data_IF_752460636812
#
_entry.id   IF_752460636812
#
_cell.length_a   1.000
_cell.length_b   1.000
_cell.length_c   1.000
_cell.angle_alpha   90.00
_cell.angle_beta   90.00
_cell.angle_gamma   90.00
#
_symmetry.space_group_name_H-M   'P 1'
#
loop_
_entity.id
_entity.type
_entity.pdbx_description
1 polymer ?
#
# COMPACT_ATOMS: atom_id res chain seq x y z
N UNK A 1 16.98 2.53 14.39
CA UNK A 1 18.85 2.42 13.87
C UNK A 1 18.79 1.29 13.65
N UNK A 2 18.67 0.74 12.54
CA UNK A 2 19.02 -0.87 12.24
C UNK A 2 19.49 -0.56 11.17
N UNK A 3 20.61 0.22 10.59
CA UNK A 3 21.34 0.19 9.02
C UNK A 3 22.23 -0.46 8.88
N UNK A 4 22.99 -0.82 10.08
CA UNK A 4 24.12 -1.57 9.99
C UNK A 4 23.73 -3.50 10.45
N UNK A 5 23.66 -4.50 9.47
CA UNK A 5 23.68 -5.57 10.37
C UNK A 5 25.03 -5.66 9.95
N UNK A 6 26.28 -4.93 10.89
CA UNK A 6 27.60 -5.62 10.91
C UNK A 6 27.40 -6.88 11.96
N UNK A 7 27.66 -8.01 10.83
CA UNK A 7 27.52 -9.19 11.61
C UNK A 7 29.10 -9.66 12.02
N UNK A 8 29.63 -10.35 12.59
CA UNK A 8 31.09 -10.43 12.81
C UNK A 8 31.54 -11.46 11.95
N UNK A 9 32.63 -11.36 11.49
CA UNK A 9 32.84 -12.73 10.09
C UNK A 9 32.81 -14.22 11.24
N UNK A 10 31.65 -14.47 10.24
CA UNK A 10 30.82 -16.14 11.23
C UNK A 10 29.81 -15.84 11.90
N UNK A 11 29.54 -15.25 12.10
CA UNK A 11 28.19 -15.08 12.91
C UNK A 11 27.15 -16.13 12.24
N UNK A 12 26.36 -16.49 12.73
CA UNK A 12 25.29 -17.39 12.03
C UNK A 12 24.22 -16.32 12.51
N UNK A 13 23.22 -15.85 11.75
CA UNK A 13 21.99 -15.53 11.92
C UNK A 13 20.90 -16.49 11.49
N UNK A 14 20.05 -16.71 12.56
CA UNK A 14 18.95 -17.71 12.24
C UNK A 14 17.80 -16.96 11.80
N UNK A 15 16.82 -17.34 10.94
CA UNK A 15 15.26 -16.22 10.83
C UNK A 15 15.27 -16.57 12.20
N UNK A 16 13.90 -15.62 12.49
CA UNK A 16 13.39 -15.90 13.77
C UNK A 16 11.73 -14.86 13.41
N UNK A 17 10.73 -16.06 14.17
CA UNK A 17 9.19 -15.62 13.75
C UNK A 17 8.61 -15.62 15.47
N UNK A 18 7.64 -15.18 15.50
CA UNK A 18 6.46 -15.20 16.57
C UNK A 18 5.03 -15.45 16.03
N UNK A 19 4.39 -16.59 16.04
CA UNK A 19 3.60 -16.76 15.87
C UNK A 19 2.36 -16.95 16.87
N UNK A 20 1.21 -16.09 17.01
CA UNK A 20 0.71 -15.97 18.45
C UNK A 20 -1.11 -16.39 17.93
N UNK A 21 -1.80 -17.12 18.69
CA UNK A 21 -3.25 -17.55 18.28
C UNK A 21 -4.29 -17.19 19.55
N UNK A 22 -4.96 -16.54 19.90
CA UNK A 22 -5.58 -15.89 20.74
C UNK A 22 -4.74 -15.12 21.84
N UNK A 23 -3.80 -14.87 21.64
CA UNK A 23 -2.77 -14.27 22.71
C UNK A 23 -2.02 -14.95 22.93
N UNK A 24 -1.82 -16.57 22.63
CA UNK A 24 -0.57 -17.09 23.13
C UNK A 24 -0.04 -17.52 22.18
N UNK A 25 1.31 -17.49 22.34
CA UNK A 25 2.34 -18.22 21.42
C UNK A 25 1.92 -19.56 21.33
N UNK A 26 2.10 -19.50 19.52
CA UNK A 26 2.38 -20.85 19.03
C UNK A 26 3.24 -22.23 19.67
N UNK A 27 2.66 -23.52 20.07
CA UNK A 27 3.52 -24.51 20.59
C UNK A 27 4.88 -24.54 19.85
N UNK A 28 6.29 -24.88 20.34
CA UNK A 28 7.67 -24.87 20.18
C UNK A 28 7.55 -26.13 18.98
N UNK A 29 6.74 -27.40 19.31
CA UNK A 29 6.36 -28.12 18.68
C UNK A 29 5.91 -28.14 17.39
N UNK A 30 4.90 -27.11 17.53
CA UNK A 30 4.37 -26.65 16.13
C UNK A 30 5.02 -25.95 15.51
N UNK A 31 5.51 -24.80 15.81
CA UNK A 31 6.50 -23.90 15.27
C UNK A 31 7.48 -24.43 14.52
N UNK A 32 7.94 -25.65 15.05
CA UNK A 32 9.14 -26.48 14.53
C UNK A 32 8.55 -27.24 13.23
N UNK A 33 7.70 -27.63 12.44
CA UNK A 33 6.72 -28.17 11.45
C UNK A 33 6.78 -26.93 10.43
N UNK A 34 6.69 -25.74 10.21
CA UNK A 34 6.70 -24.96 9.34
C UNK A 34 8.06 -24.75 8.55
N UNK A 35 7.49 -25.46 7.54
CA UNK A 35 8.13 -25.63 6.08
C UNK A 35 8.68 -24.12 5.52
N UNK A 36 7.51 -23.83 5.39
CA UNK A 36 7.71 -21.87 4.57
C UNK A 36 6.48 -20.87 5.37
N UNK A 37 6.65 -19.84 5.71
CA UNK A 37 5.77 -18.93 6.04
C UNK A 37 6.12 -17.73 4.50
N UNK A 38 5.05 -17.25 4.67
CA UNK A 38 5.58 -16.02 4.01
C UNK A 38 4.29 -15.05 4.25
N UNK A 39 4.65 -13.57 4.41
CA UNK A 39 3.85 -12.61 4.33
C UNK A 39 3.96 -11.33 3.20
N UNK A 40 3.10 -11.19 2.52
CA UNK A 40 3.12 -9.72 1.67
C UNK A 40 2.31 -8.48 2.18
N UNK A 41 2.77 -7.59 2.64
CA UNK A 41 2.24 -6.43 3.12
C UNK A 41 2.07 -5.68 1.95
N UNK A 42 0.95 -4.89 1.24
CA UNK A 42 0.63 -4.72 0.28
C UNK A 42 0.04 -2.94 0.27
N UNK A 43 0.44 -2.14 -0.49
CA UNK A 43 -0.37 -0.91 -0.58
C UNK A 43 -1.86 -0.90 -0.99
N UNK A 44 -2.58 -0.21 -0.82
CA UNK A 44 -3.87 0.24 -1.29
C UNK A 44 -5.08 -0.51 -0.41
N UNK A 45 -5.91 -1.09 -0.98
CA UNK A 45 -7.07 -1.80 -0.45
C UNK A 45 -6.83 -3.40 -0.67
N UNK A 46 -5.93 -3.56 -1.21
CA UNK A 46 -5.52 -5.17 -1.12
C UNK A 46 -4.54 -5.68 -0.04
N UNK A 47 -5.90 -7.23 0.70
CA UNK A 47 -5.60 -7.08 1.95
C UNK A 47 -3.87 -8.24 2.07
N UNK A 48 -3.52 -7.67 3.09
CA UNK A 48 -2.06 -8.19 3.61
C UNK A 48 -2.25 -9.73 3.47
N UNK A 49 -1.34 -10.89 2.94
CA UNK A 49 -1.78 -12.39 3.16
C UNK A 49 -0.98 -12.88 3.94
N UNK A 50 -0.84 -14.17 4.82
CA UNK A 50 0.15 -14.75 5.29
C UNK A 50 -0.10 -15.82 5.00
N UNK A 51 0.64 -16.54 4.52
CA UNK A 51 0.98 -18.18 4.31
C UNK A 51 1.91 -18.84 4.95
N UNK A 52 1.04 -20.11 5.49
CA UNK A 52 1.93 -20.77 6.15
C UNK A 52 1.58 -22.09 5.83
N UNK A 53 2.68 -22.71 5.94
CA UNK A 53 2.75 -24.26 5.34
C UNK A 53 3.41 -25.45 5.92
N UNK A 54 2.37 -26.15 6.76
CA UNK A 54 2.93 -27.28 7.78
C UNK A 54 3.81 -28.37 7.21
N UNK A 55 4.26 -28.86 7.66
CA UNK A 55 4.96 -30.99 7.65
C UNK A 55 3.47 -31.23 8.67
N UNK A 56 2.78 -32.21 7.88
CA UNK A 56 1.91 -33.03 8.34
C UNK A 56 1.96 -34.67 8.27
N UNK A 57 3.10 -34.99 8.15
CA UNK A 57 4.12 -36.59 7.76
C UNK A 57 3.60 -37.12 8.53
N UNK A 58 3.67 -37.17 9.57
CA UNK A 58 2.54 -38.20 10.92
C UNK A 58 1.56 -38.18 10.95
N UNK A 59 0.74 -36.48 9.83
CA UNK A 59 -1.00 -37.15 10.06
C UNK A 59 -1.35 -36.57 11.73
N UNK A 60 -0.55 -35.91 12.54
CA UNK A 60 -0.64 -35.37 14.15
C UNK A 60 -1.30 -34.27 14.34
N UNK A 61 -0.92 -33.26 13.29
CA UNK A 61 -1.50 -31.87 13.23
C UNK A 61 -2.89 -31.28 13.32
N UNK A 62 -3.54 -30.75 13.78
CA UNK A 62 -5.20 -30.66 13.74
C UNK A 62 -5.55 -29.53 13.02
N UNK A 63 -6.19 -29.08 11.58
CA UNK A 63 -6.40 -28.27 11.23
C UNK A 63 -6.79 -27.10 12.20
N UNK A 64 -6.03 -25.68 11.80
CA UNK A 64 -6.82 -24.86 12.39
C UNK A 64 -8.40 -24.37 11.68
N UNK A 65 -9.00 -24.02 12.95
CA UNK A 65 -10.30 -23.28 11.89
C UNK A 65 -10.55 -22.14 11.73
N UNK A 66 -11.37 -22.27 10.34
CA UNK A 66 -11.45 -20.84 9.56
C UNK A 66 -11.82 -19.37 10.71
N UNK A 67 -11.14 -18.48 10.17
CA UNK A 67 -12.17 -17.48 11.24
C UNK A 67 -10.86 -17.47 12.94
N UNK A 68 -9.94 -18.64 12.87
CA UNK A 68 -8.73 -18.16 13.64
C UNK A 68 -7.88 -17.10 13.64
N UNK A 69 -7.87 -15.69 14.03
CA UNK A 69 -6.82 -14.84 14.33
C UNK A 69 -5.76 -15.29 14.79
N UNK A 70 -4.45 -14.67 13.92
CA UNK A 70 -3.34 -14.59 13.82
C UNK A 70 -2.26 -13.47 14.12
N UNK A 71 -1.52 -13.38 14.84
CA UNK A 71 -0.86 -12.62 15.33
C UNK A 71 0.56 -12.76 14.86
N UNK A 72 1.28 -11.83 14.05
CA UNK A 72 2.91 -12.29 13.64
C UNK A 72 3.79 -11.67 13.40
N UNK A 73 5.17 -11.70 14.42
CA UNK A 73 6.13 -10.96 14.62
C UNK A 73 7.03 -11.73 13.59
N UNK A 74 8.21 -11.03 12.92
CA UNK A 74 9.06 -11.71 12.37
C UNK A 74 10.43 -10.54 12.01
N UNK A 75 11.49 -11.97 12.09
CA UNK A 75 13.02 -10.72 11.79
C UNK A 75 14.21 -11.84 12.17
N UNK A 76 15.16 -11.15 12.83
CA UNK A 76 16.28 -12.42 12.94
C UNK A 76 16.45 -12.72 14.97
N UNK A 77 16.99 -14.04 15.02
CA UNK A 77 17.33 -14.35 16.43
C UNK A 77 18.22 -13.09 16.90
N UNK A 78 17.89 -12.50 18.19
CA UNK A 78 18.67 -12.02 19.34
C UNK A 78 18.30 -10.74 18.73
N UNK A 79 17.32 -10.52 17.93
CA UNK A 79 16.98 -8.89 18.03
C UNK A 79 15.24 -8.80 18.02
N UNK A 80 14.86 -7.38 18.05
CA UNK A 80 13.45 -7.62 17.92
C UNK A 80 13.20 -8.00 17.02
N UNK A 81 11.76 -8.09 17.44
CA UNK A 81 11.07 -8.84 15.81
C UNK A 81 10.00 -7.62 15.76
N UNK A 82 9.50 -7.18 14.05
CA UNK A 82 8.68 -6.49 13.57
C UNK A 82 7.61 -6.83 13.82
N UNK A 83 6.65 -6.38 14.28
CA UNK A 83 5.01 -6.84 14.25
C UNK A 83 4.74 -6.66 12.69
N UNK A 84 3.98 -7.72 12.35
CA UNK A 84 3.43 -8.04 11.06
C UNK A 84 2.36 -7.41 10.84
N UNK A 85 1.52 -7.83 12.45
CA UNK A 85 -0.16 -7.39 12.60
C UNK A 85 -0.97 -8.94 12.66
N UNK A 86 -2.20 -8.35 12.26
CA UNK A 86 -3.18 -9.86 12.63
C UNK A 86 -3.65 -10.12 11.06
N UNK A 87 -3.79 -11.51 11.83
CA UNK A 87 -4.14 -12.23 10.18
C UNK A 87 -5.57 -13.06 10.43
N UNK A 88 -6.34 -13.13 10.04
CA UNK A 88 -7.70 -14.23 10.17
C UNK A 88 -7.80 -15.08 9.05
N UNK A 89 -7.68 -16.73 9.38
CA UNK A 89 -7.64 -17.69 8.72
C UNK A 89 -8.86 -17.39 7.49
N UNK A 90 -8.29 -17.73 6.63
CA UNK A 90 -9.96 -17.54 5.28
C UNK A 90 -9.07 -19.17 4.86
N UNK A 91 -8.30 -19.73 4.14
CA UNK A 91 -8.26 -21.23 3.73
C UNK A 91 -7.73 -22.19 4.45
N UNK A 92 -7.36 -23.49 4.11
CA UNK A 92 -6.98 -24.41 4.99
C UNK A 92 -7.04 -25.55 4.15
N UNK A 93 -5.75 -25.64 3.59
CA UNK A 93 -5.80 -26.85 2.79
C UNK A 93 -4.71 -28.02 3.44
N UNK A 94 -5.43 -29.28 2.88
CA UNK A 94 -4.26 -30.38 3.63
C UNK A 94 -4.47 -31.19 2.13
N UNK A 95 -2.74 -31.84 1.94
CA UNK A 95 -2.41 -32.18 0.83
C UNK A 95 -1.17 -33.44 1.02
N UNK A 96 -1.10 -34.29 0.05
CA UNK A 96 -0.39 -35.11 0.30
C UNK A 96 0.04 -36.03 -0.93
N UNK A 97 1.33 -36.84 -0.77
CA UNK A 97 1.98 -37.51 0.14
C UNK A 97 3.69 -36.42 -0.69
N UNK A 98 4.15 -35.70 0.58
CA UNK A 98 3.87 -35.74 2.26
C UNK A 98 3.09 -35.22 2.10
N UNK A 99 2.58 -35.67 3.73
CA UNK A 99 1.62 -34.88 4.19
C UNK A 99 1.65 -33.19 4.14
N UNK A 100 0.87 -32.45 4.18
CA UNK A 100 0.77 -30.94 4.94
C UNK A 100 -0.14 -30.09 4.28
N UNK A 101 -0.42 -29.42 5.70
CA UNK A 101 -1.38 -28.46 5.91
C UNK A 101 -0.65 -27.18 5.35
N UNK A 102 -1.76 -26.21 4.64
CA UNK A 102 -1.68 -25.20 3.76
C UNK A 102 -2.74 -24.45 4.79
N UNK A 103 -2.04 -23.15 5.57
CA UNK A 103 -2.88 -22.39 5.80
C UNK A 103 -2.75 -20.43 4.76
N UNK A 104 -3.54 -20.17 4.59
CA UNK A 104 -4.04 -18.51 4.00
C UNK A 104 -4.73 -17.93 5.02
N UNK A 105 -4.49 -16.82 5.36
CA UNK A 105 -4.73 -15.77 6.33
C UNK A 105 -4.56 -14.16 5.80
N UNK A 106 -5.44 -13.50 6.32
CA UNK A 106 -5.62 -12.39 5.71
C UNK A 106 -5.53 -11.21 6.38
N UNK A 107 -5.42 -10.07 6.53
CA UNK A 107 -5.10 -8.99 7.08
C UNK A 107 -6.38 -8.36 7.47
N UNK A 108 -7.23 -8.70 6.48
CA UNK A 108 -8.91 -7.97 6.69
C UNK A 108 -10.17 -9.08 6.83
N UNK A 109 -10.85 -9.36 7.74
CA UNK A 109 -11.84 -10.11 7.49
C UNK A 109 -13.18 -9.43 6.72
N UNK A 110 -12.23 -10.11 5.39
CA UNK A 110 -13.91 -9.44 4.04
C UNK A 110 -15.12 -10.48 3.99
N UNK A 111 -14.54 -11.30 5.22
CA UNK A 111 -16.09 -12.66 5.24
C UNK A 111 -17.12 -11.86 5.59
N UNK A 112 -18.35 -10.90 5.26
CA UNK A 112 -19.26 -10.58 5.78
C UNK A 112 -19.82 -9.43 4.91
N UNK A 113 -18.84 -8.06 5.58
CA UNK A 113 -19.68 -6.97 5.67
C UNK A 113 -19.44 -6.42 3.98
N UNK A 114 -17.84 -6.26 4.27
CA UNK A 114 -17.48 -5.25 3.15
C UNK A 114 -17.76 -6.06 1.47
N UNK A 115 -17.91 -7.24 1.60
CA UNK A 115 -18.31 -7.80 -0.36
C UNK A 115 -20.07 -7.80 0.09
N UNK A 116 -21.33 -7.26 0.61
CA UNK A 116 -22.30 -7.28 0.81
C UNK A 116 -22.38 -6.02 -0.45
N UNK A 117 -23.12 -5.61 -0.95
CA UNK A 117 -22.96 -4.94 -2.24
C UNK A 117 -24.86 -4.04 -1.16
N UNK A 118 -24.78 -2.62 -1.15
CA UNK A 118 -25.81 -1.70 -0.17
C UNK A 118 -25.58 -0.62 -0.94
N UNK A 119 -27.25 0.01 -1.21
CA UNK A 119 -27.40 1.17 -1.75
C UNK A 119 -27.76 2.20 -0.38
N UNK A 120 -27.31 3.40 -0.57
CA UNK A 120 -27.05 4.47 0.83
C UNK A 120 -26.64 5.69 0.15
N UNK A 121 -27.79 6.78 0.16
CA UNK A 121 -27.08 8.19 0.26
C UNK A 121 -26.64 8.81 1.31
N UNK A 122 -25.82 9.72 0.96
CA UNK A 122 -24.87 10.35 2.07
C UNK A 122 -25.10 11.97 1.80
N UNK A 123 -25.89 12.75 2.37
CA UNK A 123 -25.99 14.18 2.23
C UNK A 123 -25.68 14.99 3.47
N UNK A 124 -25.08 15.66 2.69
CA UNK A 124 -24.35 16.93 4.13
C UNK A 124 -23.43 16.38 4.87
N UNK A 125 -23.15 15.10 4.46
CA UNK A 125 -21.99 14.87 5.22
C UNK A 125 -20.43 14.86 5.19
N UNK A 126 -19.21 14.89 6.01
CA UNK A 126 -18.35 15.14 5.64
C UNK A 126 -17.55 13.26 5.31
N UNK A 127 -15.86 13.58 4.86
CA UNK A 127 -15.36 12.64 4.32
C UNK A 127 -15.65 11.53 5.70
N UNK A 128 -14.64 12.17 6.57
CA UNK A 128 -14.30 11.49 7.78
C UNK A 128 -15.71 10.85 8.10
N UNK A 129 -16.87 11.40 8.16
CA UNK A 129 -18.03 11.23 8.94
C UNK A 129 -18.75 10.04 8.15
N UNK A 130 -19.08 9.96 6.30
CA UNK A 130 -19.41 8.67 5.76
C UNK A 130 -18.30 7.10 6.18
N UNK A 131 -16.44 7.20 6.35
CA UNK A 131 -16.03 6.34 6.74
C UNK A 131 -16.30 5.72 8.20
N UNK A 132 -16.08 6.63 9.33
CA UNK A 132 -17.05 6.20 10.46
C UNK A 132 -18.29 5.31 10.43
N UNK A 133 -18.75 5.91 9.41
CA UNK A 133 -20.27 4.89 9.23
C UNK A 133 -20.06 3.76 8.74
N UNK A 134 -19.19 3.68 7.99
CA UNK A 134 -18.69 2.53 7.25
C UNK A 134 -17.97 1.42 7.82
N UNK A 135 -17.06 2.36 9.01
CA UNK A 135 -16.22 1.44 10.28
C UNK A 135 -16.76 0.86 10.73
N UNK A 136 -17.71 1.65 11.76
CA UNK A 136 -19.21 0.77 12.63
C UNK A 136 -19.69 -0.07 12.14
N UNK A 137 -20.41 -0.14 11.01
CA UNK A 137 -21.17 -1.02 9.99
C UNK A 137 -20.19 -2.13 9.44
N UNK A 138 -18.99 -2.16 9.72
CA UNK A 138 -18.32 -3.10 9.55
C UNK A 138 -17.01 -3.86 11.05
N UNK A 139 -17.80 -3.50 11.91
CA UNK A 139 -17.09 -3.86 13.41
C UNK A 139 -15.77 -3.42 13.47
N UNK A 140 -15.11 -2.55 12.82
CA UNK A 140 -13.74 -1.93 12.69
C UNK A 140 -13.65 -0.87 14.00
N UNK A 141 -12.23 -0.67 13.89
CA UNK A 141 -11.70 -0.20 14.94
C UNK A 141 -11.79 1.52 14.19
N UNK A 142 -11.98 2.78 15.31
CA UNK A 142 -12.19 3.75 14.66
C UNK A 142 -10.78 4.27 13.57
N UNK A 143 -11.45 4.51 12.50
CA UNK A 143 -11.06 4.99 11.27
C UNK A 143 -9.37 6.15 11.31
N UNK A 144 -8.30 5.86 10.81
CA UNK A 144 -7.56 6.73 11.07
C UNK A 144 -7.36 7.34 9.58
N UNK A 145 -8.14 8.72 9.47
CA UNK A 145 -7.95 10.10 8.59
C UNK A 145 -6.85 11.15 8.96
N UNK A 146 -7.01 11.60 7.75
CA UNK A 146 -5.23 12.88 7.88
C UNK A 146 -7.14 14.11 7.88
N UNK A 147 -6.51 15.07 9.11
CA UNK A 147 -7.73 15.76 9.34
C UNK A 147 -7.82 16.74 8.10
N UNK A 148 -7.41 17.16 7.03
CA UNK A 148 -7.56 17.74 5.93
C UNK A 148 -8.28 17.24 5.26
N UNK A 149 -8.49 15.75 5.10
CA UNK A 149 -9.53 14.63 4.59
C UNK A 149 -10.63 14.89 5.55
N UNK A 150 -10.68 14.12 6.63
CA UNK A 150 -11.47 14.14 7.70
C UNK A 150 -13.12 15.14 7.33
N UNK A 151 -12.29 16.28 7.13
CA UNK A 151 -13.22 17.81 7.24
C UNK A 151 -13.81 18.47 5.77
N UNK A 152 -13.38 17.37 4.74
CA UNK A 152 -14.15 17.45 3.48
C UNK A 152 -15.53 17.54 3.18
N UNK A 153 -16.13 18.59 2.89
CA UNK A 153 -17.27 18.66 3.02
C UNK A 153 -18.14 17.62 1.88
N UNK A 154 -19.43 16.83 1.87
CA UNK A 154 -19.44 16.04 0.88
C UNK A 154 -21.21 16.27 0.86
N UNK A 155 -21.98 17.64 -0.26
CA UNK A 155 -23.01 17.71 -0.25
C UNK A 155 -24.02 16.45 -0.31
N UNK A 156 -23.69 15.22 -1.65
CA UNK A 156 -24.49 14.49 -2.20
C UNK A 156 -23.37 13.46 -2.33
N UNK A 157 -23.60 12.32 -2.50
CA UNK A 157 -22.73 10.95 -2.59
C UNK A 157 -23.96 9.62 -2.42
N UNK A 158 -23.55 8.69 -3.29
CA UNK A 158 -24.44 7.85 -3.12
C UNK A 158 -23.46 6.80 -3.38
N UNK A 159 -23.52 5.90 -2.58
CA UNK A 159 -23.20 4.40 -2.62
C UNK A 159 -24.58 3.65 -3.10
N UNK A 160 -24.64 3.33 -4.78
CA UNK A 160 -25.29 2.35 -5.54
C UNK A 160 -25.11 1.45 -5.57
N UNK A 161 -25.52 0.23 -5.19
CA UNK A 161 -25.30 -1.06 -5.33
C UNK A 161 -23.71 -1.62 -5.01
N UNK A 162 -23.12 -0.89 -4.95
CA UNK A 162 -21.51 -0.93 -4.48
C UNK A 162 -21.61 -1.61 -3.12
N UNK A 163 -20.23 -2.13 -3.33
CA UNK A 163 -19.90 -2.77 -1.92
C UNK A 163 -18.82 -1.76 -1.25
N UNK A 164 -19.01 -1.86 0.09
CA UNK A 164 -18.17 -1.13 1.12
C UNK A 164 -16.38 -0.89 0.55
N UNK A 165 -16.46 -1.89 -0.03
CA UNK A 165 -14.32 -1.90 -0.39
C UNK A 165 -14.45 -0.98 -1.82
N UNK A 166 -15.25 -1.28 -2.33
CA UNK A 166 -15.14 -0.21 -3.60
C UNK A 166 -15.64 0.81 -3.79
N UNK A 167 -16.78 1.61 -3.04
CA UNK A 167 -16.81 2.48 -2.32
C UNK A 167 -15.97 3.67 -1.67
N UNK A 168 -15.42 3.00 -0.75
CA UNK A 168 -14.27 3.75 -0.12
C UNK A 168 -12.92 3.86 -1.20
N UNK A 169 -12.70 2.37 -1.66
CA UNK A 169 -11.91 2.99 -3.09
C UNK A 169 -12.15 4.22 -3.62
N UNK A 170 -13.24 4.24 -4.15
CA UNK A 170 -13.69 5.36 -5.29
C UNK A 170 -13.92 6.49 -4.22
N UNK A 171 -14.15 6.74 -3.17
CA UNK A 171 -14.13 8.10 -2.56
C UNK A 171 -12.62 8.24 -2.13
N UNK A 172 -11.55 7.47 -1.54
CA UNK A 172 -10.79 8.04 -1.62
C UNK A 172 -9.87 8.59 -3.04
N UNK A 173 -9.93 7.48 -4.57
CA UNK A 173 -9.52 8.63 -5.90
C UNK A 173 -10.09 9.45 -5.99
N UNK A 174 -11.37 9.74 -5.34
CA UNK A 174 -11.83 10.93 -5.57
C UNK A 174 -11.37 12.35 -5.08
N UNK A 175 -10.35 11.92 -4.00
CA UNK A 175 -9.86 13.06 -3.42
C UNK A 175 -8.38 12.73 -2.63
N UNK A 176 -7.67 11.95 -3.81
CA UNK A 176 -6.62 12.17 -4.29
C UNK A 176 -5.64 11.26 -2.55
N UNK A 177 -6.46 10.51 -2.13
CA UNK A 177 -6.48 9.54 -0.95
C UNK A 177 -6.10 7.80 -1.78
N UNK A 178 -4.89 6.89 -0.82
CA UNK A 178 -5.56 5.88 -0.94
C UNK A 178 -5.73 5.17 0.64
N UNK A 179 -6.99 4.22 0.51
CA UNK A 179 -7.45 3.33 1.24
C UNK A 179 -7.02 2.14 1.67
N UNK A 180 -6.58 1.60 2.75
CA UNK A 180 -6.78 0.19 3.30
C UNK A 180 -7.07 -0.07 4.79
N UNK A 181 -7.57 -1.18 5.18
CA UNK A 181 -7.88 -2.03 6.22
C UNK A 181 -6.46 -3.11 6.70
N UNK A 182 -5.90 -2.48 7.77
CA UNK A 182 -5.08 -2.91 8.59
C UNK A 182 -5.45 -3.11 10.00
N UNK A 183 -4.59 -3.63 10.99
CA UNK A 183 -5.32 -4.00 12.29
C UNK A 183 -6.52 -4.01 12.64
N UNK A 184 -7.34 -3.99 11.86
CA UNK A 184 -8.80 -3.78 12.42
C UNK A 184 -9.34 -2.50 12.34
N UNK A 185 -9.00 -1.36 11.70
CA UNK A 185 -9.00 0.00 11.33
C UNK A 185 -8.79 0.47 9.56
N UNK A 186 -9.75 0.87 9.40
CA UNK A 186 -9.57 1.96 8.01
C UNK A 186 -8.65 2.79 8.20
N UNK A 187 -7.83 2.83 7.00
CA UNK A 187 -6.56 3.88 7.13
C UNK A 187 -7.21 4.90 6.15
N UNK A 188 -7.12 5.84 5.86
CA UNK A 188 -7.11 6.99 4.72
C UNK A 188 -5.71 7.58 4.78
N UNK A 189 -5.10 7.61 3.42
CA UNK A 189 -3.75 8.69 3.57
C UNK A 189 -3.30 8.81 2.51
N UNK A 190 -2.90 9.83 1.96
CA UNK A 190 -2.44 10.20 0.28
C UNK A 190 -1.09 9.43 0.17
N UNK A 191 -1.02 8.78 -0.72
CA UNK A 191 -0.15 7.88 -1.22
C UNK A 191 1.20 8.62 -1.61
N UNK A 192 2.62 7.81 -1.29
CA UNK A 192 3.58 8.22 -2.04
C UNK A 192 4.23 9.03 -1.37
N UNK A 193 3.48 10.07 -0.14
CA UNK A 193 4.20 11.20 0.76
C UNK A 193 4.96 10.72 1.65
N UNK A 194 5.26 9.42 1.94
CA UNK A 194 6.43 9.09 3.00
C UNK A 194 5.61 9.58 4.24
N UNK A 195 4.57 9.27 4.47
CA UNK A 195 3.81 9.32 5.83
C UNK A 195 3.15 8.50 6.43
N UNK A 196 2.99 8.31 7.97
CA UNK A 196 1.72 7.79 8.25
C UNK A 196 0.50 7.97 7.62
N UNK A 197 -0.61 7.01 8.46
CA UNK A 197 -2.03 7.57 8.52
C UNK A 197 -2.10 8.15 9.76
N UNK A 198 -1.08 8.90 10.75
CA UNK A 198 -1.61 9.66 11.30
C UNK A 198 -0.76 10.97 11.42
N UNK A 199 -0.14 11.45 10.07
CA UNK A 199 0.57 12.17 9.43
C UNK A 199 2.27 12.17 9.91
N UNK A 200 2.63 11.38 10.42
CA UNK A 200 4.17 11.26 11.29
C UNK A 200 4.82 11.10 9.62
N UNK A 201 6.32 11.16 9.30
CA UNK A 201 7.44 10.99 8.72
C UNK A 201 7.56 9.49 8.84
N UNK A 202 7.79 8.81 7.82
CA UNK A 202 8.36 7.60 8.00
C UNK A 202 9.68 7.69 7.35
N UNK A 203 10.47 6.96 8.44
CA UNK A 203 11.79 6.97 8.26
C UNK A 203 12.65 6.68 6.80
N UNK A 204 13.33 7.54 5.85
CA UNK A 204 14.11 7.10 4.83
C UNK A 204 14.85 6.06 4.94
N UNK A 205 15.16 4.68 3.87
CA UNK A 205 15.73 3.51 4.44
C UNK A 205 16.36 3.80 2.68
N UNK A 206 17.77 2.67 2.85
CA UNK A 206 18.84 3.07 2.08
C UNK A 206 18.74 1.42 1.55
N UNK A 207 18.28 0.54 0.35
CA UNK A 207 18.88 -0.60 -0.68
C UNK A 207 20.20 -0.38 -1.41
N UNK A 208 20.57 -0.97 -0.82
CA UNK A 208 22.11 -1.10 -2.08
C UNK A 208 22.51 -2.23 -3.05
N UNK A 209 22.92 -1.81 -4.06
CA UNK A 209 23.02 -3.24 -4.88
C UNK A 209 23.29 -4.34 -4.36
N UNK A 210 24.25 -4.51 -3.94
CA UNK A 210 24.86 -5.94 -2.85
C UNK A 210 23.59 -6.64 -1.54
N UNK A 211 22.98 -5.74 -1.55
CA UNK A 211 22.12 -6.07 -0.56
C UNK A 211 21.02 -7.38 -1.22
N UNK A 212 21.19 -7.79 -2.37
CA UNK A 212 20.15 -8.77 -3.41
C UNK A 212 20.50 -8.66 -4.88
N UNK A 213 19.88 -9.67 -5.28
CA UNK A 213 19.45 -10.61 -7.00
C UNK A 213 18.31 -10.04 -7.67
N UNK A 214 18.21 -10.48 -8.60
CA UNK A 214 17.22 -10.33 -9.24
C UNK A 214 16.10 -9.32 -9.47
N UNK A 215 17.05 -8.17 -9.53
CA UNK A 215 15.96 -6.53 -9.93
C UNK A 215 15.87 -6.41 -11.25
N UNK A 216 14.52 -5.76 -11.02
CA UNK A 216 14.15 -5.96 -12.55
C UNK A 216 13.69 -4.16 -12.78
N UNK A 217 14.68 -3.25 -13.77
CA UNK A 217 13.84 -2.25 -13.46
C UNK A 217 12.86 -2.02 -15.14
N UNK A 218 11.74 -1.53 -14.55
CA UNK A 218 11.06 -1.45 -16.12
C UNK A 218 10.46 0.61 -16.09
N UNK A 219 10.07 0.89 -17.37
CA UNK A 219 9.85 2.35 -17.81
C UNK A 219 8.55 1.71 -18.40
N UNK A 220 7.32 2.36 -18.21
CA UNK A 220 6.24 2.06 -19.36
C UNK A 220 5.58 3.45 -19.48
N UNK A 221 5.21 3.86 -21.25
CA UNK A 221 5.67 5.33 -21.92
C UNK A 221 4.04 5.41 -21.99
N UNK A 222 3.33 4.05 -22.31
CA UNK A 222 1.89 3.69 -22.60
C UNK A 222 0.65 4.66 -21.87
N UNK A 223 0.87 5.64 -21.26
CA UNK A 223 0.30 6.34 -20.34
C UNK A 223 0.72 7.53 -20.20
N UNK A 224 1.57 7.97 -20.64
CA UNK A 224 2.74 9.36 -20.86
C UNK A 224 2.16 10.83 -20.86
N UNK A 225 1.39 11.28 -20.22
CA UNK A 225 0.54 12.08 -20.08
C UNK A 225 1.88 13.49 -19.45
N UNK A 226 1.59 14.59 -19.96
CA UNK A 226 2.31 15.62 -19.55
C UNK A 226 1.43 16.54 -18.45
N UNK A 227 0.30 16.21 -18.10
CA UNK A 227 -0.63 17.16 -17.80
C UNK A 227 -1.81 16.00 -17.43
N UNK A 228 -3.12 16.95 -16.99
CA UNK A 228 -4.17 16.57 -16.42
C UNK A 228 -5.10 17.65 -16.81
N UNK A 229 -6.28 17.69 -17.23
CA UNK A 229 -7.45 18.97 -17.40
C UNK A 229 -8.73 18.33 -17.01
N UNK A 230 -9.23 18.92 -16.00
CA UNK A 230 -10.64 18.41 -15.21
C UNK A 230 -11.21 20.18 -15.67
N UNK A 231 -12.82 19.46 -15.51
CA UNK A 231 -13.55 20.56 -15.83
C UNK A 231 -14.54 20.72 -14.67
N UNK A 232 -15.02 21.85 -14.39
CA UNK A 232 -15.92 22.06 -13.55
C UNK A 232 -17.37 23.23 -13.88
N UNK A 233 -18.17 23.14 -13.04
CA UNK A 233 -19.28 23.62 -13.57
C UNK A 233 -20.31 24.12 -12.59
N UNK A 234 -19.83 25.88 -12.38
CA UNK A 234 -20.27 26.89 -11.18
C UNK A 234 -21.61 26.70 -11.72
N UNK A 235 -22.47 26.40 -10.74
CA UNK A 235 -23.91 26.17 -10.96
C UNK A 235 -24.60 28.22 -10.21
N UNK A 236 -23.85 28.96 -9.54
CA UNK A 236 -24.00 29.90 -9.66
C UNK A 236 -24.16 31.05 -10.88
N UNK A 237 -22.88 30.80 -11.24
CA UNK A 237 -22.98 31.88 -12.61
C UNK A 237 -23.13 31.04 -13.98
N UNK A 238 -23.32 29.59 -14.01
CA UNK A 238 -23.51 29.19 -14.98
C UNK A 238 -22.86 28.61 -16.22
N UNK A 239 -21.24 29.32 -15.60
CA UNK A 239 -20.24 29.21 -16.32
C UNK A 239 -19.24 27.78 -16.46
N UNK A 240 -18.91 27.22 -17.52
CA UNK A 240 -18.16 25.63 -17.22
C UNK A 240 -16.35 26.53 -17.61
N UNK A 241 -15.62 25.96 -16.69
CA UNK A 241 -14.33 26.44 -16.65
C UNK A 241 -13.89 24.95 -16.37
N UNK A 242 -12.12 24.95 -16.80
CA UNK A 242 -11.80 23.69 -16.74
C UNK A 242 -10.28 24.37 -16.10
N UNK A 243 -9.68 23.87 -14.93
CA UNK A 243 -8.17 23.55 -14.48
C UNK A 243 -7.33 22.37 -15.06
N UNK A 244 -6.11 22.87 -16.32
CA UNK A 244 -5.34 22.35 -16.09
C UNK A 244 -3.77 22.48 -15.31
N UNK A 245 -3.60 21.07 -14.73
CA UNK A 245 -2.40 20.60 -14.05
C UNK A 245 -0.86 20.07 -14.94
N UNK A 246 -0.27 21.09 -15.00
CA UNK A 246 1.61 20.67 -15.62
C UNK A 246 2.55 20.37 -14.67
N UNK A 247 3.18 19.71 -14.98
CA UNK A 247 4.78 19.79 -13.74
C UNK A 247 4.81 21.18 -13.92
N UNK A 248 5.54 21.89 -12.66
CA UNK A 248 6.04 23.06 -12.70
C UNK A 248 7.77 22.48 -12.61
N UNK A 249 8.37 23.56 -13.68
CA UNK A 249 9.87 23.15 -13.67
C UNK A 249 10.48 23.24 -12.05
N UNK A 250 11.37 22.15 -12.02
CA UNK A 250 12.15 22.38 -10.48
C UNK A 250 12.71 23.25 -10.43
N UNK A 251 12.32 24.35 -9.54
CA UNK A 251 13.40 25.20 -9.06
C UNK A 251 14.09 24.62 -7.85
N UNK A 252 15.06 24.38 -8.25
CA UNK A 252 16.41 24.24 -6.83
C UNK A 252 17.04 22.65 -7.01
N UNK A 253 17.92 22.81 -6.38
CA UNK A 253 19.33 21.69 -6.38
C UNK A 253 18.58 20.45 -6.14
N UNK A 254 17.49 19.90 -6.13
CA UNK A 254 16.60 18.53 -6.01
C UNK A 254 15.88 18.57 -7.02
N UNK A 255 16.17 19.09 -8.48
CA UNK A 255 15.53 18.44 -9.53
C UNK A 255 15.30 17.19 -9.50
N UNK A 256 14.14 16.26 -9.91
CA UNK A 256 14.44 15.28 -10.57
C UNK A 256 14.75 15.36 -11.68
N UNK A 257 15.69 14.10 -11.92
CA UNK A 257 15.70 14.20 -13.45
C UNK A 257 14.66 13.99 -14.46
N UNK A 258 14.45 14.60 -15.46
CA UNK A 258 13.68 14.92 -16.68
C UNK A 258 13.11 13.23 -17.06
N UNK A 259 14.46 12.68 -17.12
CA UNK A 259 13.97 11.27 -17.60
C UNK A 259 13.14 10.35 -17.04
N UNK A 260 12.79 10.67 -15.50
CA UNK A 260 11.57 9.69 -15.31
C UNK A 260 9.91 10.29 -15.10
N UNK A 261 9.82 11.34 -16.30
CA UNK A 261 8.57 12.05 -16.45
C UNK A 261 8.17 11.26 -17.98
N UNK A 262 7.05 10.79 -17.63
CA UNK A 262 6.18 10.47 -18.41
C UNK A 262 6.00 11.51 -19.16
N UNK A 263 6.20 11.81 -20.41
CA UNK A 263 5.31 12.33 -21.41
C UNK A 263 6.43 13.43 -22.46
N UNK A 264 5.65 13.87 -23.39
CA UNK A 264 6.73 14.52 -24.43
C UNK A 264 6.01 16.35 -25.02
N UNK A 265 5.04 16.96 -23.47
CA UNK A 265 5.16 17.91 -23.65
C UNK A 265 4.18 18.45 -24.08
N UNK A 266 2.96 17.51 -24.86
CA UNK A 266 2.03 17.91 -25.46
C UNK A 266 0.77 17.12 -25.29
N UNK A 267 0.64 16.32 -24.50
CA UNK A 267 -0.06 14.78 -24.20
C UNK A 267 -1.02 15.40 -22.90
N UNK A 268 -2.08 15.67 -22.55
CA UNK A 268 -2.94 16.36 -21.60
C UNK A 268 -3.93 15.51 -21.57
N UNK A 269 -4.49 14.10 -20.66
CA UNK A 269 -5.35 13.89 -20.12
C UNK A 269 -6.65 14.61 -19.64
N UNK A 270 -7.84 14.91 -20.33
CA UNK A 270 -9.07 15.22 -19.86
C UNK A 270 -9.76 14.34 -19.54
N UNK A 271 -10.26 14.80 -17.77
CA UNK A 271 -11.08 14.07 -17.07
C UNK A 271 -12.43 13.86 -17.60
N UNK A 272 -12.92 13.08 -18.03
CA UNK A 272 -14.56 12.64 -18.51
C UNK A 272 -15.73 13.27 -18.13
N UNK A 273 -15.44 13.87 -16.78
CA UNK A 273 -16.49 14.35 -15.55
C UNK A 273 -16.41 15.47 -15.67
N UNK A 274 -17.57 16.55 -15.06
CA UNK A 274 -17.38 17.69 -14.81
C UNK A 274 -17.52 17.39 -13.68
N UNK A 275 -17.01 18.62 -12.71
CA UNK A 275 -17.37 18.47 -11.33
C UNK A 275 -18.09 19.65 -10.59
N UNK A 276 -18.02 19.64 -9.44
CA UNK A 276 -19.30 20.72 -9.19
C UNK A 276 -18.67 21.84 -8.72
N UNK A 277 -17.19 22.06 -8.32
CA UNK A 277 -16.57 23.41 -7.95
C UNK A 277 -14.95 23.08 -8.43
N UNK A 278 -14.52 24.07 -8.35
CA UNK A 278 -12.88 24.37 -8.87
C UNK A 278 -12.31 23.38 -8.11
N UNK A 279 -12.17 23.34 -6.80
CA UNK A 279 -11.05 22.74 -5.75
C UNK A 279 -11.35 20.97 -5.93
N UNK A 280 -12.65 20.66 -6.06
CA UNK A 280 -13.26 18.95 -6.59
C UNK A 280 -12.47 18.50 -7.91
N UNK A 281 -12.32 20.00 -8.35
CA UNK A 281 -11.92 19.26 -10.37
C UNK A 281 -10.61 19.46 -9.95
N UNK A 282 -9.91 20.12 -9.57
CA UNK A 282 -8.33 20.04 -9.30
C UNK A 282 -8.18 19.12 -8.01
N UNK A 283 -8.51 19.00 -7.55
CA UNK A 283 -8.28 17.75 -6.45
C UNK A 283 -8.11 16.37 -7.24
N UNK A 284 -9.16 15.90 -8.43
CA UNK A 284 -9.37 15.10 -8.97
C UNK A 284 -7.98 15.22 -10.15
N UNK A 285 -7.63 16.19 -10.40
CA UNK A 285 -6.66 16.08 -11.48
C UNK A 285 -5.45 15.83 -11.13
N UNK A 286 -4.88 16.30 -9.58
CA UNK A 286 -4.03 16.12 -8.67
C UNK A 286 -3.81 14.16 -8.50
N UNK A 287 -5.21 13.98 -8.13
CA UNK A 287 -5.25 12.31 -8.09
C UNK A 287 -5.00 11.80 -9.15
N UNK A 288 -5.02 11.62 -9.95
CA UNK A 288 -5.29 11.22 -11.52
C UNK A 288 -3.51 11.20 -11.72
N UNK A 289 -2.94 12.45 -11.77
CA UNK A 289 -1.24 13.14 -12.44
C UNK A 289 -0.87 11.99 -11.56
N UNK A 290 -0.69 11.90 -10.08
CA UNK A 290 0.00 11.65 -9.07
C UNK A 290 -0.10 10.04 -9.61
N UNK A 291 -0.46 9.21 -9.66
CA UNK A 291 -0.93 8.07 -10.40
C UNK A 291 -0.51 7.75 -11.47
N UNK A 292 -0.91 8.50 -12.19
CA UNK A 292 -0.05 8.62 -13.47
C UNK A 292 1.71 8.21 -13.10
N UNK A 293 2.08 9.54 -13.09
CA UNK A 293 3.67 9.38 -12.25
C UNK A 293 3.69 8.39 -11.29
N UNK A 294 3.53 7.79 -10.82
CA UNK A 294 3.22 6.59 -9.83
C UNK A 294 3.47 5.32 -10.75
N UNK A 295 2.39 5.28 -11.27
CA UNK A 295 2.64 3.86 -12.31
C UNK A 295 3.73 4.22 -13.87
N UNK A 296 4.39 5.35 -13.76
CA UNK A 296 5.49 5.61 -14.72
C UNK A 296 6.45 4.40 -14.86
N UNK A 297 7.27 3.46 -13.59
CA UNK A 297 8.04 3.16 -13.60
C UNK A 297 7.67 2.06 -12.55
N UNK A 298 8.51 0.87 -12.74
CA UNK A 298 8.27 -0.02 -11.46
C UNK A 298 10.06 -0.69 -11.26
N UNK A 299 10.41 -0.23 -9.95
CA UNK A 299 11.85 -1.25 -9.40
C UNK A 299 11.25 -2.47 -8.82
N UNK A 300 11.90 -3.36 -9.00
CA UNK A 300 12.02 -4.92 -7.87
C UNK A 300 13.19 -5.56 -7.84
N UNK A 301 13.52 -5.68 -6.26
CA UNK A 301 14.67 -6.41 -5.97
C UNK A 301 13.86 -7.59 -5.63
N UNK A 302 15.12 -8.77 -4.84
CA UNK A 302 14.78 -9.33 -4.08
C UNK A 302 16.22 -9.63 -2.98
N UNK A 303 15.95 -8.85 -1.98
CA UNK A 303 17.00 -8.90 -0.80
C UNK A 303 17.12 -10.56 -0.17
N UNK A 304 18.67 -10.64 -0.29
CA UNK A 304 19.02 -11.86 0.18
C UNK A 304 19.41 -12.28 1.75
N UNK A 305 19.10 -11.02 2.50
CA UNK A 305 19.28 -10.89 3.50
C UNK A 305 17.49 -10.45 3.91
N UNK A 306 16.47 -11.51 4.79
CA UNK A 306 15.43 -10.14 5.01
C UNK A 306 15.18 -9.37 5.80
N UNK A 307 14.48 -8.02 5.32
CA UNK A 307 14.64 -7.12 5.87
C UNK A 307 12.63 -6.75 6.66
N UNK A 308 12.17 -7.31 8.09
CA UNK A 308 10.86 -7.48 8.36
C UNK A 308 10.51 -5.72 8.46
N UNK A 309 11.64 -4.66 8.56
CA UNK A 309 11.49 -3.15 9.10
C UNK A 309 11.17 -2.86 7.74
N UNK A 310 10.74 -3.49 6.31
CA UNK A 310 10.58 -2.91 5.37
C UNK A 310 9.14 -3.57 5.01
N UNK A 311 8.10 -1.99 5.07
CA UNK A 311 6.63 -2.46 4.81
C UNK A 311 6.39 -1.68 3.52
N UNK A 312 5.19 -1.71 3.11
CA UNK A 312 4.50 -0.95 2.27
C UNK A 312 4.17 0.59 2.56
N UNK A 313 4.27 1.14 1.49
CA UNK A 313 4.49 2.92 1.78
C UNK A 313 5.88 3.73 2.20
N UNK A 314 6.39 2.63 2.78
CA UNK A 314 7.84 3.06 3.30
C UNK A 314 9.12 3.86 2.15
N UNK A 315 9.30 5.16 1.90
CA UNK A 315 10.10 5.67 1.28
C UNK A 315 11.34 5.31 1.26
N UNK A 316 12.35 5.06 0.03
CA UNK A 316 13.48 4.39 0.35
C UNK A 316 14.09 4.75 -1.02
N UNK A 317 15.71 4.46 -0.93
CA UNK A 317 17.01 5.11 -1.27
C UNK A 317 17.38 3.70 -2.02
N UNK A 318 17.58 3.67 -3.67
CA UNK A 318 18.10 2.34 -4.29
C UNK A 318 19.64 3.27 -4.71
N UNK A 319 20.64 2.14 -4.52
CA UNK A 319 22.20 2.86 -4.61
C UNK A 319 22.64 1.00 -5.17
N UNK A 320 23.86 1.86 -6.30
CA UNK A 320 24.79 1.33 -7.23
C UNK A 320 24.01 -0.14 -8.27
N UNK A 321 22.88 1.29 -9.01
CA UNK A 321 22.49 0.60 -10.57
C UNK A 321 22.47 1.35 -11.07
N UNK A 322 21.54 1.80 -11.95
CA UNK A 322 22.13 2.68 -13.33
C UNK A 322 21.19 4.26 -12.67
N UNK A 323 22.30 5.37 -13.46
CA UNK A 323 22.19 6.83 -12.59
C UNK A 323 20.67 6.58 -12.89
N UNK A 324 19.75 6.57 -13.92
CA UNK A 324 18.03 6.59 -13.85
C UNK A 324 17.71 5.70 -12.52
N UNK A 325 18.08 5.08 -12.25
CA UNK A 325 17.36 4.34 -11.19
C UNK A 325 17.44 5.06 -9.76
N UNK A 326 19.20 5.22 -9.47
CA UNK A 326 19.38 5.41 -8.31
C UNK A 326 18.97 7.14 -7.74
N UNK A 327 19.23 7.57 -8.97
CA UNK A 327 18.63 9.48 -8.90
C UNK A 327 17.03 9.54 -9.01
N UNK A 328 16.33 8.31 -9.02
CA UNK A 328 15.07 8.49 -8.44
C UNK A 328 14.98 8.14 -6.78
N UNK A 329 14.51 8.51 -6.47
CA UNK A 329 13.47 8.46 -5.01
C UNK A 329 12.10 7.41 -4.86
N UNK A 330 12.27 6.24 -4.45
CA UNK A 330 11.30 5.00 -4.60
C UNK A 330 10.18 5.33 -3.28
N UNK A 331 9.02 4.62 -3.19
CA UNK A 331 8.53 4.23 -2.26
C UNK A 331 7.83 2.63 -2.84
N UNK A 332 8.13 1.84 -1.31
CA UNK A 332 7.56 0.77 -1.30
C UNK A 332 5.91 0.18 -1.79
N UNK A 333 5.62 -0.13 -3.00
CA UNK A 333 4.54 -0.61 -3.05
C UNK A 333 4.04 -1.94 -2.74
N UNK A 334 4.43 -2.96 -2.91
CA UNK A 334 4.65 -4.11 -2.07
C UNK A 334 5.87 -5.06 -1.16
N UNK A 335 5.76 -5.82 -0.34
CA UNK A 335 6.52 -6.07 0.58
C UNK A 335 6.37 -7.75 0.95
N UNK A 336 7.31 -8.42 0.07
CA UNK A 336 6.97 -10.01 0.35
C UNK A 336 8.36 -10.33 1.24
N UNK A 337 7.76 -10.98 2.59
CA UNK A 337 9.01 -11.53 3.40
C UNK A 337 8.92 -12.80 3.32
N UNK A 338 9.71 -13.65 3.17
CA UNK A 338 9.53 -15.32 3.15
C UNK A 338 10.21 -15.95 4.05
N UNK A 339 9.94 -16.93 5.01
CA UNK A 339 11.11 -17.82 5.37
C UNK A 339 10.67 -19.09 4.89
N UNK A 340 11.42 -19.70 4.28
CA UNK A 340 11.45 -21.40 3.84
C UNK A 340 12.88 -21.72 4.00
N UNK A 341 13.78 -23.16 3.39
CA UNK A 341 14.67 -23.70 3.65
C UNK A 341 16.06 -22.85 3.47
N UNK A 342 16.00 -22.10 2.36
CA UNK A 342 16.60 -21.48 2.06
C UNK A 342 16.79 -19.64 2.45
N UNK A 343 16.24 -19.62 4.16
CA UNK A 343 16.44 -18.75 5.02
C UNK A 343 15.36 -17.76 4.86
N UNK A 344 15.82 -16.49 5.54
CA UNK A 344 15.01 -15.15 5.39
C UNK A 344 15.06 -14.47 4.30
N UNK A 345 14.20 -14.22 4.11
CA UNK A 345 14.46 -13.45 2.23
C UNK A 345 13.16 -12.31 2.35
N UNK A 346 13.24 -11.00 1.70
CA UNK A 346 12.26 -10.02 1.60
C UNK A 346 12.48 -9.51 -0.04
N UNK A 347 11.60 -9.57 -1.00
CA UNK A 347 10.87 -9.32 -2.43
C UNK A 347 10.11 -7.61 -2.03
N UNK A 348 10.74 -6.77 -2.90
CA UNK A 348 10.22 -5.69 -2.78
C UNK A 348 9.68 -5.27 -4.25
N UNK A 349 8.28 -4.59 -4.47
CA UNK A 349 8.10 -3.88 -5.29
C UNK A 349 7.82 -2.48 -5.48
N UNK A 350 8.72 -1.53 -5.99
CA UNK A 350 9.07 0.13 -5.54
C UNK A 350 8.22 0.82 -6.93
N UNK A 351 7.79 2.02 -7.22
CA UNK A 351 6.90 2.89 -7.41
C UNK A 351 8.18 3.99 -7.38
N UNK A 352 7.95 5.39 -7.97
CA UNK A 352 8.44 6.10 -8.05
C UNK A 352 8.20 6.90 -6.73
N UNK A 353 8.35 7.85 -5.78
CA UNK A 353 7.96 8.73 -4.96
C UNK A 353 7.53 10.09 -5.51
N UNK A 354 6.60 10.41 -5.21
CA UNK A 354 5.57 11.69 -6.16
C UNK A 354 5.30 13.12 -5.32
N UNK A 355 5.29 12.96 -3.75
CA UNK A 355 5.07 13.72 -3.05
C UNK A 355 5.78 15.06 -3.22
N UNK A 356 7.06 14.99 -3.61
CA UNK A 356 7.81 16.02 -3.91
C UNK A 356 7.61 17.20 -5.70
N UNK A 357 7.10 16.26 -6.36
CA UNK A 357 6.54 16.95 -7.45
C UNK A 357 5.31 17.88 -7.32
N UNK A 358 5.94 19.71 -7.59
CA UNK A 358 4.81 20.53 -7.77
C UNK A 358 4.38 20.45 -8.89
N UNK A 359 3.03 20.91 -9.41
CA UNK A 359 2.28 21.36 -10.11
C UNK A 359 1.98 22.81 -10.64
N UNK A 360 1.85 23.09 -12.07
CA UNK A 360 1.14 24.41 -11.91
C UNK A 360 -0.06 24.13 -12.42
N UNK A 361 -0.93 24.96 -12.16
CA UNK A 361 -2.14 25.26 -12.23
C UNK A 361 -2.46 26.20 -12.79
N UNK A 362 -3.23 25.80 -14.39
CA UNK A 362 -3.99 27.30 -15.15
C UNK A 362 -5.42 27.09 -15.41
N UNK A 363 -6.10 28.08 -14.97
CA UNK A 363 -7.08 28.06 -15.04
C UNK A 363 -7.70 28.75 -16.35
N UNK A 364 -8.84 27.82 -17.59
CA UNK A 364 -9.36 28.29 -18.58
C UNK A 364 -11.15 28.62 -18.35
N UNK A 365 -11.24 29.30 -18.58
CA UNK A 365 -12.43 29.98 -18.99
C UNK A 365 -12.72 29.19 -20.70
N UNK A 366 -13.74 28.36 -19.95
CA UNK A 366 -14.24 27.92 -22.05
C UNK A 366 -15.85 28.54 -22.01
#
# INVERSE_FOLDING_TARGET
MLTDLQLPVGARITPAFTLTIKNKVLEENISARIISLSVTDNSGFTADTLNLTFDDSDGQLQMPVRGTVLHLHLGWSKQALYDCGYFTVDTVTHSGSPDKIGVVARSADFRGSFDNKISQSYDDYTLGAIVRIISSRNKLDLPVIPQELDSVKIPHIDQTSETDSYFLTRLAQRYGAQVTVKNGAILFFKAGTGRTSSGQAIPWKTIVRSDGDNHNYQMVDKKAYDGVKAQWHDLKTATTSSVALKRSPAEGKEAQPASYIAGSGTNVLELGKIFPDEETAKRAADSVFNQIQNDAATFSIRLALGRADLSAQSPVNVQGFKDVIDSQRWVIDSALHEINEKGFTTKLILKPYVADITYQSSILQL
#
